data_IF_002712110640
#
_entry.id   IF_002712110640
#
_cell.length_a   1.000
_cell.length_b   1.000
_cell.length_c   1.000
_cell.angle_alpha   90.00
_cell.angle_beta   90.00
_cell.angle_gamma   90.00
#
_symmetry.space_group_name_H-M   'P 1'
#
loop_
_entity.id
_entity.type
_entity.pdbx_description
1 polymer ?
#
# COMPACT_ATOMS: atom_id res chain seq x y z
N UNK A 1 21.22 8.23 -1.00
CA UNK A 1 19.96 8.05 -1.10
C UNK A 1 19.55 9.60 -1.00
N UNK A 2 18.55 10.34 -1.45
CA UNK A 2 17.78 11.32 -1.25
C UNK A 2 17.38 11.28 0.02
N UNK A 3 17.40 12.81 1.07
CA UNK A 3 16.53 12.55 2.19
C UNK A 3 14.90 13.18 1.77
N UNK A 4 14.30 12.19 3.02
CA UNK A 4 12.79 11.97 2.93
C UNK A 4 12.67 13.24 3.83
N UNK A 5 11.61 14.05 3.45
CA UNK A 5 11.47 15.87 4.17
C UNK A 5 9.99 15.40 5.06
N UNK A 6 8.94 14.91 3.79
CA UNK A 6 7.51 14.23 4.13
C UNK A 6 6.59 13.20 4.09
N UNK A 7 6.37 12.60 4.63
CA UNK A 7 5.21 11.59 4.17
C UNK A 7 3.57 11.79 3.76
N UNK A 8 2.70 11.23 2.94
CA UNK A 8 1.54 11.76 2.83
C UNK A 8 0.86 10.42 2.51
N UNK A 9 -0.28 10.08 2.91
CA UNK A 9 -1.14 9.06 3.14
C UNK A 9 -2.01 8.98 1.97
N UNK A 10 -1.47 8.05 0.62
CA UNK A 10 -2.39 8.08 -0.08
C UNK A 10 -3.60 7.00 -0.41
N UNK A 11 -3.35 6.21 0.97
CA UNK A 11 -4.56 4.61 0.89
C UNK A 11 -3.91 4.36 1.99
N UNK A 12 -5.18 3.53 2.58
CA UNK A 12 -4.61 3.37 4.15
C UNK A 12 -3.24 2.22 4.27
N UNK A 13 -2.58 2.95 5.16
CA UNK A 13 -1.48 1.87 4.96
C UNK A 13 -0.26 1.95 4.03
N UNK A 14 -0.42 3.16 2.83
CA UNK A 14 0.60 3.19 1.92
C UNK A 14 0.52 5.14 2.00
N UNK A 15 2.29 5.42 2.21
CA UNK A 15 2.40 6.58 2.35
C UNK A 15 3.34 6.89 1.06
N UNK A 16 3.43 7.94 0.77
CA UNK A 16 4.25 8.76 -0.45
C UNK A 16 5.28 9.14 0.68
N UNK A 17 6.67 8.67 0.32
CA UNK A 17 7.74 9.84 0.37
C UNK A 17 8.12 10.69 -0.57
N UNK A 18 7.95 11.78 0.32
CA UNK A 18 8.44 13.38 -0.75
C UNK A 18 10.11 14.07 -0.11
N UNK A 19 10.87 14.11 -1.03
CA UNK A 19 12.04 15.36 -0.52
C UNK A 19 11.68 16.79 -0.26
N UNK A 20 12.35 17.15 -0.02
CA UNK A 20 11.95 18.70 0.35
C UNK A 20 11.27 19.55 -0.70
N UNK A 21 11.35 19.05 -2.02
CA UNK A 21 10.67 19.76 -3.00
C UNK A 21 9.28 19.51 -3.51
N UNK A 22 8.89 18.36 -2.84
CA UNK A 22 7.56 17.58 -3.13
C UNK A 22 8.05 16.84 -4.13
N UNK A 23 9.06 15.96 -4.59
CA UNK A 23 8.91 15.14 -5.67
C UNK A 23 9.02 13.63 -4.86
N UNK A 24 8.33 12.84 -5.79
CA UNK A 24 8.45 10.91 -5.35
C UNK A 24 9.70 10.84 -5.08
N UNK A 25 10.06 10.26 -3.79
CA UNK A 25 11.75 9.56 -3.76
C UNK A 25 11.00 8.28 -3.48
N UNK A 26 9.72 7.54 -2.70
CA UNK A 26 9.42 6.60 -2.21
C UNK A 26 8.05 6.13 -1.91
N UNK A 27 7.91 4.85 -1.62
CA UNK A 27 6.77 4.23 -1.37
C UNK A 27 6.85 3.45 0.08
N UNK A 28 6.28 3.66 1.00
CA UNK A 28 6.22 2.84 2.11
C UNK A 28 4.37 1.96 2.69
N UNK A 29 5.03 0.99 2.75
CA UNK A 29 3.36 0.35 3.57
C UNK A 29 3.79 0.39 5.06
N UNK A 30 3.16 0.82 5.94
CA UNK A 30 2.79 0.98 7.34
C UNK A 30 2.61 -0.79 7.75
N UNK A 31 2.24 -0.73 8.94
CA UNK A 31 1.74 -1.98 9.33
C UNK A 31 1.36 -3.05 8.37
N UNK A 32 3.35 -3.31 7.84
CA UNK A 32 2.79 -3.84 6.61
C UNK A 32 3.12 -5.73 6.40
N UNK A 33 2.38 -6.41 7.66
CA UNK A 33 2.76 -8.20 7.48
C UNK A 33 0.75 -7.92 8.17
N UNK A 34 0.48 -6.64 8.37
CA UNK A 34 -0.89 -6.88 8.48
C UNK A 34 -1.94 -6.28 6.65
N UNK A 35 -1.30 -5.82 6.64
CA UNK A 35 -1.43 -5.05 4.85
C UNK A 35 -1.17 -6.23 4.04
N UNK A 36 -0.30 -6.52 4.06
CA UNK A 36 -0.23 -8.36 2.96
C UNK A 36 -1.06 -9.13 3.10
N UNK A 37 -1.04 -9.55 4.48
CA UNK A 37 -2.23 -10.68 4.88
C UNK A 37 -3.65 -10.23 4.43
N UNK A 38 -3.79 -9.30 4.45
CA UNK A 38 -5.07 -8.75 4.57
C UNK A 38 -5.80 -8.79 3.10
N UNK A 39 -4.67 -7.99 2.09
CA UNK A 39 -4.58 -7.93 0.29
C UNK A 39 -4.47 -9.49 0.33
N UNK A 40 -3.95 -10.53 0.63
CA UNK A 40 -4.32 -11.57 0.19
C UNK A 40 -5.66 -12.43 0.67
N UNK A 41 -6.02 -12.18 1.39
CA UNK A 41 -7.14 -12.60 1.87
C UNK A 41 -8.17 -11.73 1.16
N UNK A 42 -8.35 -10.66 0.83
CA UNK A 42 -9.32 -9.86 0.17
C UNK A 42 -9.35 -10.80 -1.35
N UNK A 43 -8.01 -10.58 -1.77
CA UNK A 43 -7.90 -11.78 -3.31
C UNK A 43 -8.05 -12.53 -3.25
N UNK A 44 -8.07 -13.85 -2.55
CA UNK A 44 -8.18 -14.78 -2.47
C UNK A 44 -9.88 -15.45 -2.20
N UNK A 45 -10.58 -14.16 -1.68
CA UNK A 45 -11.86 -14.34 -1.32
C UNK A 45 -12.27 -14.10 -2.96
N UNK A 46 -12.24 -12.60 -4.14
CA UNK A 46 -12.78 -12.23 -4.51
C UNK A 46 -12.78 -13.23 -5.86
N UNK A 47 -11.12 -14.36 -5.72
CA UNK A 47 -11.45 -15.03 -6.78
C UNK A 47 -12.41 -16.54 -6.47
N UNK A 48 -12.56 -16.57 -4.99
CA UNK A 48 -13.55 -17.31 -4.88
C UNK A 48 -15.05 -17.21 -5.46
N UNK A 49 -15.64 -15.89 -5.00
CA UNK A 49 -16.50 -14.94 -5.39
C UNK A 49 -16.94 -15.76 -6.90
N UNK A 50 -15.57 -15.51 -7.34
CA UNK A 50 -15.86 -15.24 -8.68
C UNK A 50 -15.97 -17.11 -9.89
N UNK A 51 -15.67 -17.89 -8.72
CA UNK A 51 -15.16 -18.87 -9.23
C UNK A 51 -16.89 -19.81 -8.66
N UNK A 52 -17.36 -19.23 -7.61
CA UNK A 52 -18.95 -19.56 -7.39
C UNK A 52 -19.92 -18.45 -8.16
N UNK A 53 -19.71 -17.42 -8.94
CA UNK A 53 -20.47 -17.22 -9.89
C UNK A 53 -20.80 -18.06 -11.21
N UNK A 54 -19.88 -18.99 -11.32
CA UNK A 54 -20.27 -20.01 -12.58
C UNK A 54 -21.20 -21.20 -12.06
#
# INVERSE_FOLDING_TARGET
>A
DEPEAKSVEINPNITAELNDLGELIGLEITNASSFIRDSILESTQGKILNLSAH
#
